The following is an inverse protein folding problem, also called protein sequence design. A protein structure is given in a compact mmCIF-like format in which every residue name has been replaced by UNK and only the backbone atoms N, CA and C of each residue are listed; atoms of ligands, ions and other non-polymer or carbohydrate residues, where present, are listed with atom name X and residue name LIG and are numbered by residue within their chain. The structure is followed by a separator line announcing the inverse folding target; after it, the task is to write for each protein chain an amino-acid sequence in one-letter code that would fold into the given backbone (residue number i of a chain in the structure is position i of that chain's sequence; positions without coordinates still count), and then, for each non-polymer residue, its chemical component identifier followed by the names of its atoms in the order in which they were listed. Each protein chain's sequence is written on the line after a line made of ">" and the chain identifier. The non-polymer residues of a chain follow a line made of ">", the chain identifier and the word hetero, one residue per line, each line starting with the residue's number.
data_IF_260698378483
#
_entry.id   IF_260698378483
#
_cell.length_a   1.000
_cell.length_b   1.000
_cell.length_c   1.000
_cell.angle_alpha   90.00
_cell.angle_beta   90.00
_cell.angle_gamma   90.00
#
_symmetry.space_group_name_H-M   'P 1'
#
loop_
_entity.id
_entity.type
_entity.pdbx_description
1 polymer ?
#
# COMPACT_ATOMS: atom_id res chain seq x y z
N UNK A 1 -4.84 -6.33 4.92
CA UNK A 1 -4.01 -6.27 4.79
C UNK A 1 -4.25 -5.74 3.13
N UNK A 2 -3.19 -4.80 2.75
CA UNK A 2 -3.33 -3.41 1.65
C UNK A 2 -2.66 -4.15 0.69
N UNK A 3 -4.05 -4.10 -0.79
CA UNK A 3 -3.02 -4.31 -1.79
C UNK A 3 -2.11 -3.09 -2.22
N UNK A 4 -0.97 -3.31 -2.81
CA UNK A 4 0.40 -2.54 -2.97
C UNK A 4 -0.29 -1.25 -4.82
N UNK A 5 -1.72 -0.76 -4.43
CA UNK A 5 -2.54 0.14 -5.35
C UNK A 5 -2.17 1.42 -5.02
N UNK A 6 -1.92 2.18 -4.13
CA UNK A 6 -2.02 2.98 -3.24
C UNK A 6 -1.08 4.43 -4.36
N UNK A 7 0.34 3.78 -4.42
CA UNK A 7 1.44 4.99 -4.68
C UNK A 7 1.46 4.96 -6.65
N UNK A 8 0.89 3.78 -7.12
CA UNK A 8 0.78 4.05 -8.84
C UNK A 8 -0.40 5.44 -9.58
N UNK A 9 -1.23 5.36 -8.93
CA UNK A 9 -2.08 6.34 -9.12
C UNK A 9 -1.14 7.77 -9.11
N UNK A 10 -0.52 8.08 -8.14
CA UNK A 10 0.17 9.75 -7.89
C UNK A 10 1.06 9.50 -9.20
N UNK A 11 1.68 8.40 -9.43
CA UNK A 11 3.27 8.37 -10.07
C UNK A 11 2.51 8.67 -11.48
N UNK A 12 1.49 7.52 -11.89
CA UNK A 12 0.46 8.22 -13.09
C UNK A 12 0.28 9.38 -13.63
N UNK A 13 -0.52 9.69 -12.71
CA UNK A 13 -0.96 11.46 -12.68
C UNK A 13 0.31 12.68 -12.86
N UNK A 14 1.39 12.12 -11.55
CA UNK A 14 2.58 12.89 -12.03
C UNK A 14 3.30 12.99 -12.79
N UNK A 15 3.37 12.02 -13.49
CA UNK A 15 4.02 11.80 -15.02
C UNK A 15 3.34 12.33 -16.49
N UNK A 16 2.09 11.93 -16.38
CA UNK A 16 0.95 12.16 -17.35
C UNK A 16 1.33 14.19 -16.71
N UNK A 17 1.32 14.46 -15.57
CA UNK A 17 1.25 16.12 -15.46
C UNK A 17 2.78 16.49 -16.27
N UNK A 18 3.88 16.09 -16.58
CA UNK A 18 5.36 16.34 -16.95
C UNK A 18 5.28 15.78 -18.62
N UNK A 19 4.53 15.02 -19.44
CA UNK A 19 4.71 14.41 -20.59
C UNK A 19 3.90 15.24 -21.69
N UNK A 20 2.79 15.74 -20.98
CA UNK A 20 1.62 16.11 -21.89
C UNK A 20 1.49 17.64 -21.22
N UNK A 21 1.96 18.94 -21.13
CA UNK A 21 1.23 20.02 -21.23
C UNK A 21 0.35 20.19 -22.69
N UNK A 22 -0.80 20.34 -22.38
CA UNK A 22 -1.59 20.79 -23.50
C UNK A 22 -2.15 22.55 -23.58
N UNK A 23 -2.63 23.04 -24.65
CA UNK A 23 -2.87 24.53 -24.58
C UNK A 23 -4.53 24.18 -24.32
N UNK A 24 -5.57 25.60 -23.94
CA UNK A 24 -6.51 25.68 -24.36
C UNK A 24 -7.15 25.45 -25.30
N UNK A 25 -6.43 25.23 -26.71
CA UNK A 25 -7.09 24.82 -27.70
C UNK A 25 -6.85 23.29 -27.99
N UNK A 26 -5.99 22.47 -26.97
CA UNK A 26 -5.71 21.29 -26.84
C UNK A 26 -4.99 20.53 -27.68
N UNK A 27 -3.75 21.65 -27.94
CA UNK A 27 -2.23 21.54 -28.63
C UNK A 27 -1.35 20.92 -27.63
N UNK A 28 -0.38 19.74 -27.75
CA UNK A 28 0.65 19.47 -27.17
C UNK A 28 1.61 20.37 -26.77
N UNK A 29 2.01 21.62 -26.38
CA UNK A 29 3.16 22.13 -25.48
C UNK A 29 4.34 20.87 -25.15
N UNK A 30 5.12 20.72 -26.19
CA UNK A 30 6.50 19.91 -25.71
C UNK A 30 7.63 21.47 -25.35
N UNK A 31 7.44 22.19 -25.01
CA UNK A 31 8.46 23.59 -24.78
C UNK A 31 8.23 24.26 -23.56
N UNK A 32 7.42 24.06 -22.58
CA UNK A 32 7.09 25.19 -22.08
C UNK A 32 8.13 24.66 -20.45
N UNK A 33 9.33 26.24 -20.05
CA UNK A 33 10.26 25.75 -19.38
C UNK A 33 9.32 26.41 -17.94
N UNK A 34 8.42 25.41 -17.46
CA UNK A 34 8.03 25.13 -16.35
C UNK A 34 8.65 24.67 -15.49
N UNK A 35 9.12 25.85 -13.98
CA UNK A 35 10.18 26.10 -13.36
C UNK A 35 10.03 25.00 -11.87
N UNK A 36 8.50 25.21 -11.57
CA UNK A 36 8.03 24.70 -10.28
C UNK A 36 6.09 24.59 -10.65
N UNK A 37 5.74 23.73 -10.43
CA UNK A 37 4.07 23.40 -9.67
C UNK A 37 4.03 23.57 -8.17
N UNK A 38 3.74 24.13 -7.70
CA UNK A 38 2.80 24.16 -6.35
C UNK A 38 1.53 24.31 -6.17
N UNK A 39 0.89 23.77 -5.07
CA UNK A 39 0.05 23.58 -4.70
C UNK A 39 -1.48 22.97 -5.59
N UNK A 40 -1.20 21.81 -5.83
CA UNK A 40 -2.41 20.93 -6.39
C UNK A 40 -3.58 20.41 -5.80
N UNK A 41 -4.76 20.45 -5.93
CA UNK A 41 -5.47 20.47 -5.61
C UNK A 41 -6.98 19.65 -6.53
N UNK A 42 -7.94 19.04 -5.96
CA UNK A 42 -9.07 18.71 -6.88
C UNK A 42 -10.58 19.05 -6.41
N UNK A 43 -10.76 20.01 -7.55
CA UNK A 43 -12.07 20.49 -7.06
C UNK A 43 -13.43 20.49 -7.31
N UNK A 44 -14.34 19.94 -7.88
CA UNK A 44 -15.40 19.13 -8.54
C UNK A 44 -15.33 18.87 -9.91
N UNK A 45 -14.38 17.79 -9.59
CA UNK A 45 -13.42 17.34 -10.72
C UNK A 45 -12.40 17.86 -11.79
N UNK A 46 -12.14 19.27 -11.15
CA UNK A 46 -11.22 20.03 -11.81
C UNK A 46 -10.12 19.97 -11.38
N UNK A 47 -8.80 19.82 -11.48
CA UNK A 47 -7.18 19.71 -10.88
C UNK A 47 -7.13 21.41 -11.01
N UNK A 48 -7.17 21.70 -10.28
CA UNK A 48 -6.10 23.49 -9.74
C UNK A 48 -5.05 23.37 -9.72
N UNK A 49 -4.02 24.16 -9.74
CA UNK A 49 -2.53 24.36 -9.35
C UNK A 49 -2.35 26.05 -9.63
N UNK A 50 -1.02 26.10 -8.71
CA UNK A 50 -0.13 27.32 -9.01
C UNK A 50 0.27 27.49 -9.82
N UNK A 51 0.88 28.18 -10.82
CA UNK A 51 2.29 27.85 -11.20
C UNK A 51 3.08 29.51 -11.29
N UNK A 52 4.25 29.32 -10.99
CA UNK A 52 4.83 30.36 -10.85
C UNK A 52 6.05 30.30 -12.11
N UNK A 53 5.64 31.59 -13.18
CA UNK A 53 6.08 32.45 -14.01
C UNK A 53 7.27 33.43 -13.55
N UNK A 54 8.26 33.46 -14.08
CA UNK A 54 9.22 34.49 -13.68
C UNK A 54 8.85 36.10 -14.00
N UNK A 55 7.60 36.17 -14.16
CA UNK A 55 6.96 37.34 -15.02
C UNK A 55 5.39 37.88 -14.06
N UNK A 56 4.92 36.95 -13.28
CA UNK A 56 3.45 37.46 -13.09
C UNK A 56 3.12 36.75 -11.66
N UNK A 57 2.62 36.86 -10.64
CA UNK A 57 2.15 36.25 -9.38
C UNK A 57 0.83 35.34 -9.78
N UNK A 58 0.81 34.28 -8.90
CA UNK A 58 -0.09 33.12 -9.19
C UNK A 58 -1.46 33.45 -9.64
N UNK A 59 -1.85 32.91 -10.81
CA UNK A 59 -3.19 32.78 -11.26
C UNK A 59 -3.67 30.93 -11.07
N UNK A 60 -4.63 30.87 -10.34
CA UNK A 60 -5.22 29.75 -10.84
C UNK A 60 -5.97 28.97 -12.40
N UNK A 61 -5.12 28.33 -12.82
CA UNK A 61 -5.03 27.64 -14.35
C UNK A 61 -6.30 26.27 -13.99
N UNK A 62 -7.17 26.82 -14.45
CA UNK A 62 -7.81 25.18 -15.17
C UNK A 62 -7.50 24.88 -16.28
N UNK A 63 -6.88 23.57 -15.93
CA UNK A 63 -6.13 22.79 -16.68
C UNK A 63 -6.78 21.59 -17.50
N UNK A 64 -7.87 21.10 -17.33
CA UNK A 64 -8.70 20.27 -17.78
C UNK A 64 -9.97 20.00 -16.85
N UNK A 65 -11.29 19.80 -17.67
CA UNK A 65 -12.34 18.85 -17.22
C UNK A 65 -12.15 17.49 -17.24
N UNK A 66 -12.40 16.75 -16.11
CA UNK A 66 -12.40 15.02 -16.54
C UNK A 66 -12.59 14.36 -17.74
N UNK A 67 -13.94 14.84 -17.99
CA UNK A 67 -14.64 13.92 -19.37
C UNK A 67 -13.58 14.79 -20.67
N UNK A 68 -13.58 14.99 -20.78
CA UNK A 68 -12.85 16.09 -22.12
C UNK A 68 -10.48 14.84 -21.75
N UNK A 69 -10.55 15.05 -20.31
CA UNK A 69 -9.24 14.12 -20.03
C UNK A 69 -9.30 12.61 -20.57
N UNK A 70 -10.98 12.06 -20.34
CA UNK A 70 -10.45 10.86 -20.62
C UNK A 70 -10.91 10.29 -22.08
N UNK A 71 -11.47 11.22 -22.72
CA UNK A 71 -11.94 11.14 -24.36
C UNK A 71 -10.09 11.70 -24.97
N UNK A 72 -9.08 12.83 -24.73
CA UNK A 72 -8.34 12.58 -25.03
C UNK A 72 -7.20 11.48 -24.89
N UNK A 73 -7.37 10.91 -23.69
CA UNK A 73 -6.29 9.66 -23.70
C UNK A 73 -7.42 8.54 -24.32
N UNK A 74 -8.00 8.21 -24.65
CA UNK A 74 -8.58 6.89 -25.36
C UNK A 74 -8.44 7.19 -26.63
N UNK A 75 -8.31 9.02 -27.33
CA UNK A 75 -7.62 8.73 -28.91
C UNK A 75 -6.53 8.54 -28.56
N UNK A 76 -5.17 9.36 -27.58
CA UNK A 76 -3.95 8.78 -27.77
C UNK A 76 -3.54 7.56 -27.60
N UNK A 77 -4.31 7.03 -26.73
CA UNK A 77 -4.54 5.22 -26.21
C UNK A 77 -4.77 4.29 -27.27
N UNK A 78 -5.76 4.91 -28.47
CA UNK A 78 -6.19 3.91 -29.78
C UNK A 78 -5.44 4.37 -30.71
N UNK A 79 -3.96 5.38 -31.05
CA UNK A 79 -3.15 5.38 -31.26
C UNK A 79 -2.05 4.16 -31.38
N UNK A 80 -2.31 3.83 -29.95
CA UNK A 80 -0.93 2.40 -29.82
C UNK A 80 -0.18 3.04 -28.43
N UNK A 81 -0.47 4.19 -28.05
CA UNK A 81 0.46 4.40 -26.96
C UNK A 81 -0.22 3.63 -25.77
N UNK A 82 1.05 3.18 -25.42
CA UNK A 82 0.66 1.86 -24.28
C UNK A 82 0.98 2.54 -22.99
N UNK A 83 1.08 3.59 -22.54
CA UNK A 83 1.17 4.65 -21.28
C UNK A 83 -0.62 4.74 -20.60
N UNK A 84 -0.96 6.11 -22.06
CA UNK A 84 -2.31 6.12 -22.26
C UNK A 84 -3.05 4.77 -21.69
N UNK A 85 -3.20 3.45 -22.70
CA UNK A 85 -3.61 2.64 -22.22
C UNK A 85 -3.49 2.02 -20.98
N UNK A 86 -2.38 2.25 -20.34
CA UNK A 86 -2.20 1.81 -18.99
C UNK A 86 -3.00 2.50 -18.00
N UNK A 87 -2.77 4.06 -18.23
CA UNK A 87 -3.96 5.16 -17.69
C UNK A 87 -4.89 4.83 -17.69
N UNK A 88 -5.75 4.58 -18.51
CA UNK A 88 -7.35 4.68 -19.08
C UNK A 88 -7.50 2.91 -18.18
N UNK A 89 -7.04 2.40 -18.19
CA UNK A 89 -6.87 0.88 -17.77
C UNK A 89 -6.63 1.22 -15.97
N UNK A 90 -6.49 1.59 -15.75
CA UNK A 90 -6.08 1.91 -14.00
C UNK A 90 -7.67 2.93 -13.82
N UNK A 91 -7.44 4.07 -14.41
CA UNK A 91 -9.16 4.83 -13.73
C UNK A 91 -10.28 4.08 -14.36
N UNK A 92 -10.33 3.25 -15.29
CA UNK A 92 -11.66 2.13 -15.19
C UNK A 92 -11.80 1.29 -13.97
N UNK A 93 -10.74 0.45 -13.55
CA UNK A 93 -9.94 -0.15 -12.39
C UNK A 93 -10.25 0.35 -10.82
N UNK A 94 -9.96 1.48 -10.60
CA UNK A 94 -10.33 2.57 -9.18
C UNK A 94 -11.56 3.09 -8.95
N UNK A 95 -12.03 3.60 -10.49
CA UNK A 95 -13.13 4.12 -9.89
C UNK A 95 -13.34 5.82 -9.59
N UNK A 96 -12.00 6.44 -9.25
CA UNK A 96 -12.15 7.49 -8.43
C UNK A 96 -12.58 8.45 -9.17
N UNK A 97 -11.93 8.26 -11.24
CA UNK A 97 -12.61 9.58 -11.80
C UNK A 97 -13.24 9.56 -12.43
N UNK A 98 -13.78 7.93 -12.97
CA UNK A 98 -14.58 7.59 -14.18
C UNK A 98 -15.36 6.27 -13.00
N UNK A 99 -16.77 6.12 -13.54
CA UNK A 99 -17.19 4.77 -12.89
C UNK A 99 -16.80 3.45 -12.99
N UNK A 100 -16.56 2.39 -11.95
CA UNK A 100 -15.29 1.70 -12.11
C UNK A 100 -16.33 0.45 -13.55
N UNK A 101 -15.03 0.12 -14.42
CA UNK A 101 -15.31 -0.54 -14.94
C UNK A 101 -14.82 -1.75 -15.77
N UNK A 102 -14.45 -2.79 -15.03
CA UNK A 102 -13.75 -3.60 -15.15
C UNK A 102 -13.57 -4.35 -16.61
N UNK A 103 -14.25 -4.31 -17.36
CA UNK A 103 -14.27 -5.11 -19.08
C UNK A 103 -13.37 -3.93 -19.60
N UNK A 104 -13.84 -1.92 -19.41
CA UNK A 104 -12.75 -1.57 -19.97
C UNK A 104 -11.35 -1.29 -19.04
N UNK A 105 -11.19 -1.61 -18.22
CA UNK A 105 -10.05 -1.84 -17.84
C UNK A 105 -9.39 -2.87 -17.90
N UNK A 106 -9.84 -3.99 -17.94
CA UNK A 106 -9.23 -5.23 -18.46
C UNK A 106 -8.75 -5.18 -20.46
N UNK A 107 -9.56 -4.27 -21.20
CA UNK A 107 -9.64 -3.82 -22.57
C UNK A 107 -8.12 -2.88 -22.45
N UNK A 108 -8.22 -2.16 -22.02
CA UNK A 108 -6.89 -1.10 -21.70
C UNK A 108 -5.61 -1.88 -21.19
N UNK A 109 -5.72 -2.29 -19.87
CA UNK A 109 -4.73 -3.02 -19.19
C UNK A 109 -4.04 -4.32 -20.01
N UNK A 110 -5.03 -5.37 -20.76
CA UNK A 110 -4.55 -6.03 -21.61
C UNK A 110 -3.39 -5.73 -22.98
N UNK A 111 -4.24 -4.58 -23.42
CA UNK A 111 -3.28 -3.50 -24.32
C UNK A 111 -2.43 -3.20 -24.13
N UNK A 112 -1.97 -2.62 -22.77
CA UNK A 112 -0.96 -2.40 -22.49
C UNK A 112 -0.12 -3.06 -22.05
N UNK A 113 -0.34 -4.21 -21.29
CA UNK A 113 0.64 -5.11 -21.09
C UNK A 113 1.36 -5.69 -22.26
N UNK A 114 0.78 -5.89 -23.58
CA UNK A 114 1.35 -6.64 -24.69
C UNK A 114 1.90 -5.66 -25.95
N UNK A 115 2.11 -4.83 -25.30
CA UNK A 115 2.58 -3.50 -26.14
C UNK A 115 4.20 -3.60 -26.29
N UNK A 116 4.40 -2.66 -26.81
CA UNK A 116 6.10 -2.83 -27.43
C UNK A 116 7.22 -1.83 -26.35
N UNK A 117 6.52 -1.39 -25.35
CA UNK A 117 7.30 -0.95 -24.12
C UNK A 117 7.74 -2.08 -22.97
N UNK A 118 8.84 -1.42 -22.91
CA UNK A 118 10.02 -2.66 -22.04
C UNK A 118 9.46 -2.33 -20.58
N UNK A 119 8.63 -1.45 -20.09
CA UNK A 119 8.19 -1.68 -18.97
C UNK A 119 7.02 -1.49 -18.69
N UNK A 120 6.09 -2.79 -19.50
CA UNK A 120 4.82 -2.93 -19.10
C UNK A 120 4.28 -3.77 -17.54
N UNK A 121 5.29 -4.18 -16.77
CA UNK A 121 5.53 -4.24 -15.87
C UNK A 121 4.02 -4.02 -14.73
N UNK A 122 3.81 -2.83 -14.46
CA UNK A 122 2.72 -1.72 -14.15
C UNK A 122 1.51 -1.99 -14.90
N UNK A 123 1.28 -2.24 -15.78
CA UNK A 123 0.08 -2.76 -16.61
C UNK A 123 -0.23 -4.25 -16.54
N UNK A 124 0.61 -5.05 -16.03
CA UNK A 124 0.65 -6.66 -16.30
C UNK A 124 -0.03 -6.99 -14.49
N UNK A 125 0.64 -5.84 -13.50
CA UNK A 125 0.27 -5.95 -12.13
C UNK A 125 -0.64 -5.81 -12.29
N UNK A 126 -1.54 -4.76 -12.39
CA UNK A 126 -2.74 -4.06 -12.44
C UNK A 126 -3.68 -5.01 -13.26
N UNK A 127 -3.59 -5.39 -14.00
CA UNK A 127 -4.30 -6.47 -14.75
C UNK A 127 -4.46 -7.94 -14.10
N UNK A 128 -3.30 -8.10 -13.32
CA UNK A 128 -3.37 -9.24 -12.44
C UNK A 128 -4.06 -8.98 -11.14
N UNK A 129 -4.38 -7.80 -10.58
CA UNK A 129 -5.06 -7.26 -9.75
C UNK A 129 -6.57 -7.30 -9.56
N UNK A 130 -6.34 -7.10 -11.21
CA UNK A 130 -8.03 -7.29 -11.81
C UNK A 130 -8.50 -8.51 -11.62
N UNK A 131 -7.96 -9.41 -12.03
CA UNK A 131 -8.10 -10.71 -12.10
C UNK A 131 -8.55 -11.22 -10.94
N UNK A 132 -7.20 -11.14 -9.93
CA UNK A 132 -7.52 -11.57 -8.59
C UNK A 132 -9.17 -10.80 -7.91
N UNK A 133 -9.19 -9.79 -8.13
CA UNK A 133 -10.91 -9.23 -7.76
C UNK A 133 -11.97 -10.01 -8.31
N UNK A 134 -11.94 -10.28 -9.54
CA UNK A 134 -12.74 -11.11 -10.47
C UNK A 134 -13.06 -12.27 -9.86
N UNK A 135 -11.85 -12.68 -9.06
CA UNK A 135 -11.60 -14.50 -8.28
C UNK A 135 -11.09 -15.32 -9.73
N UNK A 136 -10.93 -15.01 -10.52
CA UNK A 136 -9.61 -15.66 -11.66
C UNK A 136 -8.17 -16.08 -11.61
N UNK A 137 -8.05 -16.30 -10.24
CA UNK A 137 -6.93 -16.46 -9.70
C UNK A 137 -5.66 -17.26 -10.50
N UNK A 138 -6.03 -18.00 -11.17
CA UNK A 138 -4.99 -18.80 -12.54
C UNK A 138 -4.65 -17.60 -13.38
N UNK A 139 -5.56 -16.42 -14.13
CA UNK A 139 -5.31 -15.74 -14.83
C UNK A 139 -4.58 -14.64 -13.80
N UNK A 140 -4.79 -14.45 -12.59
CA UNK A 140 -3.84 -13.23 -11.46
C UNK A 140 -2.49 -13.46 -11.07
N UNK A 141 -2.06 -15.18 -11.23
CA UNK A 141 -1.06 -15.82 -11.03
C UNK A 141 -0.06 -15.55 -12.88
N UNK A 142 -0.84 -15.99 -13.75
CA UNK A 142 -0.21 -15.70 -14.78
C UNK A 142 0.07 -14.10 -14.94
N UNK A 143 -0.21 -13.56 -14.69
CA UNK A 143 -0.23 -11.82 -15.01
C UNK A 143 0.77 -11.53 -14.34
N UNK A 144 0.84 -12.01 -12.75
CA UNK A 144 1.80 -11.42 -12.00
C UNK A 144 3.06 -11.74 -12.19
N UNK A 145 3.19 -13.57 -12.54
CA UNK A 145 4.69 -14.05 -12.87
C UNK A 145 5.16 -13.57 -14.11
N UNK A 146 4.73 -12.68 -15.52
CA UNK A 146 5.20 -12.35 -16.29
C UNK A 146 5.47 -10.86 -15.58
N UNK A 147 5.26 -10.32 -14.27
CA UNK A 147 5.56 -9.01 -14.31
C UNK A 147 6.78 -9.24 -13.62
N UNK A 148 6.87 -10.31 -12.60
CA UNK A 148 7.79 -10.66 -10.97
C UNK A 148 8.74 -11.32 -11.79
N UNK A 149 8.96 -11.78 -12.85
CA UNK A 149 10.18 -12.34 -13.87
C UNK A 149 10.80 -11.38 -14.55
N UNK A 150 10.31 -10.32 -14.22
CA UNK A 150 11.23 -8.91 -14.76
C UNK A 150 11.92 -7.61 -13.88
N UNK A 151 12.23 -8.60 -12.36
CA UNK A 151 12.42 -7.80 -11.04
C UNK A 151 11.23 -6.59 -10.97
N UNK A 152 9.97 -7.05 -11.28
CA UNK A 152 8.91 -5.90 -10.71
C UNK A 152 8.19 -6.08 -9.42
N UNK A 153 9.67 -5.87 -8.34
CA UNK A 153 9.02 -6.30 -7.11
C UNK A 153 7.54 -5.91 -6.64
N UNK A 154 6.62 -5.21 -6.92
CA UNK A 154 5.08 -4.90 -6.20
C UNK A 154 4.42 -6.46 -6.82
N UNK A 155 5.00 -6.52 -8.29
CA UNK A 155 4.46 -7.61 -8.33
C UNK A 155 4.74 -9.22 -7.97
N UNK A 156 6.61 -8.97 -7.35
CA UNK A 156 6.54 -10.15 -6.51
C UNK A 156 6.10 -10.14 -5.38
N UNK A 157 5.99 -9.39 -4.49
CA UNK A 157 5.12 -9.23 -3.18
C UNK A 157 3.72 -9.28 -3.64
N UNK A 158 2.94 -8.91 -4.34
CA UNK A 158 1.56 -9.49 -4.39
C UNK A 158 1.43 -10.54 -5.16
N UNK A 159 2.23 -11.19 -5.58
CA UNK A 159 2.08 -12.69 -6.03
C UNK A 159 2.51 -13.64 -4.61
N UNK A 160 3.39 -13.30 -3.72
CA UNK A 160 3.58 -13.61 -2.63
C UNK A 160 2.59 -13.87 -1.50
N UNK A 161 1.78 -12.26 -1.74
CA UNK A 161 0.48 -12.41 -0.70
C UNK A 161 -0.87 -13.35 -1.38
N UNK A 162 -0.74 -13.69 -2.68
CA UNK A 162 -1.93 -14.64 -3.47
C UNK A 162 -1.59 -15.97 -2.77
N UNK A 163 -0.23 -16.23 -3.11
CA UNK A 163 -0.27 -17.56 -2.75
C UNK A 163 -0.52 -17.95 -1.11
N UNK A 164 0.21 -17.21 -0.40
CA UNK A 164 -0.49 -16.98 0.90
C UNK A 164 -1.87 -17.29 1.30
N UNK A 165 -2.60 -16.36 0.26
CA UNK A 165 -3.96 -16.60 0.58
C UNK A 165 -4.59 -18.08 0.29
N UNK A 166 -3.57 -18.66 -0.60
CA UNK A 166 -3.99 -19.83 -0.83
C UNK A 166 -3.48 -21.12 -0.09
N UNK A 167 -2.68 -20.65 1.22
CA UNK A 167 -1.89 -21.32 1.73
C UNK A 167 -0.71 -22.40 1.25
N UNK A 168 -0.19 -21.59 -0.02
CA UNK A 168 1.07 -21.84 -0.58
C UNK A 168 2.10 -21.13 -0.28
N UNK A 169 2.77 -21.36 0.81
CA UNK A 169 3.21 -20.87 1.98
C UNK A 169 4.97 -20.72 1.03
N UNK A 170 5.59 -22.35 0.54
CA UNK A 170 6.51 -21.85 0.02
C UNK A 170 6.66 -21.28 -1.19
N UNK A 171 6.10 -21.56 -1.82
CA UNK A 171 5.73 -20.33 -3.01
C UNK A 171 5.61 -18.91 -2.50
N UNK A 172 5.08 -18.44 -1.95
CA UNK A 172 4.60 -17.29 -1.32
C UNK A 172 6.30 -17.21 -0.68
N UNK A 173 6.65 -17.63 -0.08
CA UNK A 173 8.06 -17.63 0.77
C UNK A 173 9.33 -17.45 -0.74
N UNK A 174 9.32 -18.28 -1.66
CA UNK A 174 10.17 -17.81 -2.60
C UNK A 174 10.17 -16.39 -3.70
N UNK A 175 8.92 -16.02 -3.98
CA UNK A 175 8.58 -14.73 -4.27
C UNK A 175 9.51 -13.59 -3.06
N UNK A 176 8.94 -13.84 -2.19
CA UNK A 176 9.38 -12.63 -1.09
C UNK A 176 10.86 -12.99 -1.02
N UNK A 177 11.27 -13.87 -1.45
CA UNK A 177 12.80 -14.30 -0.92
C UNK A 177 13.50 -13.27 -2.74
N UNK A 178 13.00 -12.94 -3.15
CA UNK A 178 13.15 -12.32 -4.64
C UNK A 178 13.28 -11.44 -4.12
N UNK A 179 12.01 -10.49 -3.89
CA UNK A 179 11.77 -9.32 -3.47
C UNK A 179 12.96 -8.46 -2.51
N UNK A 180 13.32 -9.32 -1.73
CA UNK A 180 13.70 -9.15 -0.35
C UNK A 180 15.44 -8.86 -1.07
N UNK A 181 15.86 -9.89 -2.04
CA UNK A 181 17.59 -9.65 -2.39
C UNK A 181 17.23 -8.34 -3.33
N UNK A 182 16.11 -8.18 -3.84
CA UNK A 182 16.30 -6.45 -4.57
C UNK A 182 15.97 -5.52 -3.76
N UNK A 183 16.27 -5.85 -2.34
CA UNK A 183 16.61 -4.65 -1.64
C UNK A 183 14.89 -4.12 -0.61
N UNK A 184 14.07 -5.03 -1.36
CA UNK A 184 12.70 -4.65 -0.84
C UNK A 184 12.45 -4.83 0.53
N UNK A 185 11.88 -3.76 1.50
CA UNK A 185 11.72 -3.68 2.88
C UNK A 185 10.19 -4.30 3.04
N UNK A 186 9.19 -4.35 2.19
CA UNK A 186 8.23 -4.93 2.02
C UNK A 186 8.16 -6.58 1.82
N UNK A 187 9.06 -6.74 1.16
CA UNK A 187 9.47 -8.31 0.84
C UNK A 187 10.20 -8.93 2.13
N UNK A 188 11.58 -8.31 2.25
CA UNK A 188 12.13 -8.49 3.92
C UNK A 188 11.01 -8.63 4.89
N UNK A 189 9.75 -8.01 4.73
CA UNK A 189 8.50 -8.03 5.97
C UNK A 189 7.91 -9.28 5.82
N UNK A 190 7.41 -9.50 4.85
CA UNK A 190 6.42 -10.34 4.47
C UNK A 190 7.01 -11.92 4.25
N UNK A 191 8.39 -11.78 3.61
CA UNK A 191 9.29 -13.44 3.82
C UNK A 191 9.44 -13.54 5.84
N UNK A 192 9.63 -12.53 6.20
CA UNK A 192 10.59 -12.75 7.89
C UNK A 192 8.80 -13.07 8.60
N UNK A 193 7.42 -12.62 8.00
CA UNK A 193 6.41 -13.29 8.69
C UNK A 193 5.68 -14.71 7.81
N UNK A 194 6.30 -15.02 6.36
CA UNK A 194 5.97 -16.68 6.26
C UNK A 194 6.93 -17.24 6.84
N UNK A 195 8.50 -17.45 7.37
CA UNK A 195 9.33 -17.84 7.78
C UNK A 195 8.73 -18.26 9.01
N UNK A 196 8.32 -17.47 9.49
CA UNK A 196 7.68 -17.71 11.09
C UNK A 196 6.64 -18.78 11.24
N UNK A 197 5.91 -18.60 9.86
CA UNK A 197 4.68 -19.47 9.67
C UNK A 197 4.76 -20.90 9.62
N UNK A 198 5.97 -20.78 8.76
CA UNK A 198 6.16 -22.07 7.69
C UNK A 198 6.77 -22.96 8.99
N UNK A 199 7.74 -22.43 9.70
CA UNK A 199 8.14 -23.13 10.66
C UNK A 199 9.19 -21.94 11.43
N UNK A 200 8.38 -22.64 13.02
CA UNK A 200 8.64 -21.81 14.37
C UNK A 200 10.31 -21.74 14.88
N UNK A 201 10.88 -22.95 14.15
CA UNK A 201 12.11 -22.50 14.29
C UNK A 201 13.28 -21.46 13.94
N UNK A 202 12.76 -20.72 13.06
CA UNK A 202 13.33 -19.70 12.59
C UNK A 202 12.77 -18.07 12.71
N UNK A 203 11.91 -17.92 14.01
CA UNK A 203 12.48 -17.00 15.01
C UNK A 203 13.49 -15.53 14.93
N UNK A 204 14.40 -16.14 14.89
CA UNK A 204 15.36 -15.04 14.82
C UNK A 204 15.24 -14.76 13.44
N UNK A 205 15.36 -15.84 12.60
CA UNK A 205 15.26 -14.63 11.40
C UNK A 205 14.91 -13.61 11.08
N UNK A 206 13.83 -14.27 11.21
CA UNK A 206 12.30 -13.84 11.45
C UNK A 206 12.11 -12.19 11.55
N UNK A 207 12.82 -12.08 12.58
CA UNK A 207 13.03 -10.72 13.76
C UNK A 207 14.40 -9.95 12.85
N UNK A 208 15.26 -10.58 11.96
CA UNK A 208 15.97 -9.83 11.85
C UNK A 208 15.82 -9.54 9.92
N UNK A 209 14.53 -10.16 9.57
CA UNK A 209 14.28 -9.59 8.26
C UNK A 209 13.55 -8.45 8.90
N UNK A 210 12.32 -8.33 9.56
CA UNK A 210 11.68 -7.27 10.22
C UNK A 210 12.28 -6.23 10.47
N UNK A 211 13.50 -6.32 11.09
CA UNK A 211 14.27 -5.27 11.40
C UNK A 211 15.24 -4.35 10.48
N UNK A 212 15.54 -5.40 9.33
CA UNK A 212 16.10 -5.05 8.27
C UNK A 212 14.88 -4.12 7.37
N UNK A 213 13.77 -4.78 7.38
CA UNK A 213 12.46 -4.35 6.70
C UNK A 213 12.30 -2.67 7.20
N UNK A 214 12.39 -2.62 8.45
CA UNK A 214 12.26 -0.79 9.24
C UNK A 214 13.42 -0.52 8.28
N UNK A 215 14.72 -0.55 8.05
CA UNK A 215 15.71 0.39 7.70
C UNK A 215 16.14 0.59 6.18
N UNK A 216 15.14 -0.28 5.51
CA UNK A 216 15.54 -0.53 3.71
C UNK A 216 15.15 1.14 3.39
N UNK A 217 16.19 1.14 2.47
CA UNK A 217 16.68 2.22 1.58
C UNK A 217 15.14 2.16 0.23
N UNK A 218 15.28 1.57 -0.06
CA UNK A 218 13.58 1.47 -0.73
C UNK A 218 12.23 1.69 -0.14
N UNK A 219 11.82 2.62 -0.01
CA UNK A 219 10.65 2.89 0.76
C UNK A 219 9.50 1.66 0.89
N UNK A 220 9.19 1.01 2.45
CA UNK A 220 8.54 -0.22 2.85
C UNK A 220 7.03 0.25 2.60
N UNK A 221 5.87 -0.12 1.89
CA UNK A 221 5.20 -0.34 1.74
C UNK A 221 4.10 -0.73 3.13
N UNK A 222 5.18 -1.26 3.82
CA UNK A 222 4.43 -1.74 5.17
C UNK A 222 4.67 -0.31 5.89
N UNK A 223 3.84 0.20 7.02
CA UNK A 223 4.41 0.95 7.79
C UNK A 223 5.11 0.48 9.09
N UNK A 224 5.63 1.12 9.11
CA UNK A 224 6.85 1.00 10.70
C UNK A 224 5.63 0.83 12.18
N UNK A 225 4.69 1.12 12.29
CA UNK A 225 4.19 0.64 13.24
C UNK A 225 3.53 -0.79 12.80
N UNK A 226 3.36 -1.33 11.87
CA UNK A 226 2.95 -2.96 11.36
C UNK A 226 4.23 -4.04 11.52
N UNK A 227 5.26 -3.40 11.62
CA UNK A 227 6.64 -4.13 11.93
C UNK A 227 6.70 -4.36 13.22
N UNK A 228 6.68 -2.89 13.77
CA UNK A 228 6.68 -2.64 15.65
C UNK A 228 5.77 -3.47 16.14
N UNK A 229 4.70 -3.62 15.71
CA UNK A 229 3.43 -4.70 16.45
C UNK A 229 3.88 -6.14 15.89
N UNK A 230 4.37 -6.68 14.72
CA UNK A 230 4.74 -7.89 14.41
C UNK A 230 6.00 -8.02 15.25
N UNK A 231 7.07 -7.28 15.70
CA UNK A 231 8.05 -7.73 16.77
C UNK A 231 7.41 -7.75 17.65
N UNK A 232 6.62 -6.91 18.33
CA UNK A 232 5.53 -7.44 19.55
C UNK A 232 5.08 -8.79 19.89
N UNK A 233 4.14 -8.93 18.94
CA UNK A 233 3.41 -10.23 18.73
C UNK A 233 4.80 -10.97 18.70
N UNK A 234 5.72 -11.19 17.92
CA UNK A 234 6.75 -12.14 18.05
C UNK A 234 7.42 -12.24 19.35
N UNK A 235 7.40 -11.46 19.99
CA UNK A 235 7.98 -11.40 21.23
C UNK A 235 7.13 -11.76 22.00
N UNK A 236 5.89 -11.74 22.26
CA UNK A 236 4.56 -12.04 23.33
C UNK A 236 4.32 -13.36 22.74
N UNK A 237 4.58 -13.94 22.17
CA UNK A 237 3.50 -15.19 21.68
C UNK A 237 4.80 -16.64 21.51
N UNK A 238 6.27 -16.03 20.80
CA UNK A 238 7.21 -17.04 20.60
C UNK A 238 7.99 -17.72 21.96
N UNK A 239 7.99 -19.22 22.38
CA UNK A 239 8.19 -19.53 23.56
C UNK A 239 9.90 -19.57 23.33
N UNK A 240 10.65 -19.32 22.52
CA UNK A 240 11.93 -19.43 22.68
C UNK A 240 12.14 -17.84 22.56
N UNK A 241 11.71 -16.79 22.49
CA UNK A 241 11.93 -15.60 22.38
C UNK A 241 11.48 -15.13 23.50
N UNK A 242 10.18 -15.68 24.03
CA UNK A 242 8.96 -14.86 24.54
C UNK A 242 9.85 -13.58 25.50
N UNK A 243 9.62 -12.40 25.89
CA UNK A 243 10.10 -11.61 26.04
C UNK A 243 8.97 -10.64 26.67
N UNK A 244 8.30 -10.09 27.44
CA UNK A 244 7.29 -9.10 27.67
C UNK A 244 7.62 -7.96 27.76
N UNK A 245 8.70 -7.56 28.41
CA UNK A 245 9.48 -6.12 27.95
C UNK A 245 9.43 -5.66 26.77
N UNK A 246 9.85 -6.31 26.04
CA UNK A 246 10.67 -6.41 24.71
C UNK A 246 9.38 -5.64 23.60
N UNK A 247 7.77 -7.26 24.54
CA UNK A 247 6.61 -7.15 23.40
C UNK A 247 6.12 -5.48 24.01
N UNK A 248 5.79 -5.60 25.19
CA UNK A 248 5.46 -4.01 25.38
C UNK A 248 6.09 -2.97 24.72
N UNK A 249 7.58 -3.00 24.51
CA UNK A 249 8.59 -1.41 23.58
C UNK A 249 7.74 -1.25 22.57
N UNK A 250 7.83 -2.55 21.66
CA UNK A 250 7.70 -2.43 20.54
C UNK A 250 5.98 -2.25 20.23
N UNK A 251 5.05 -2.90 21.62
CA UNK A 251 3.83 -2.16 20.74
C UNK A 251 3.47 -0.64 21.18
N UNK A 252 4.25 -0.65 22.20
CA UNK A 252 3.81 1.45 22.81
C UNK A 252 4.63 1.91 21.37
N UNK A 253 5.50 1.61 20.92
CA UNK A 253 6.15 2.22 19.56
C UNK A 253 5.29 2.15 18.92
N UNK A 254 4.52 1.08 18.26
CA UNK A 254 3.39 0.97 17.36
C UNK A 254 2.48 1.79 17.60
N UNK A 255 2.17 1.75 18.72
CA UNK A 255 0.62 2.18 19.45
C UNK A 255 0.75 3.68 19.75
N UNK A 256 1.88 4.45 19.98
CA UNK A 256 2.14 5.64 19.77
C UNK A 256 1.87 6.16 18.47
N UNK A 257 2.04 5.31 17.63
CA UNK A 257 1.90 5.41 15.71
C UNK A 257 0.34 5.61 15.29
N UNK A 258 0.06 5.60 15.96
CA UNK A 258 -1.74 5.10 16.37
C UNK A 258 -2.19 3.82 15.84
N UNK A 259 -1.51 2.70 15.90
CA UNK A 259 -1.50 1.66 15.38
C UNK A 259 -2.88 0.41 16.21
N UNK A 260 -4.13 0.31 16.31
CA UNK A 260 -5.42 0.46 16.91
C UNK A 260 -5.08 -0.62 17.49
N UNK A 261 -4.50 -2.01 16.69
CA UNK A 261 -4.60 -3.51 17.64
C UNK A 261 -2.96 -3.41 18.49
N UNK A 262 -2.22 -2.41 18.61
CA UNK A 262 -1.06 -2.70 19.89
C UNK A 262 -1.60 -1.51 20.67
N UNK A 263 -2.57 -0.61 20.69
CA UNK A 263 -3.22 0.21 21.33
C UNK A 263 -4.30 -1.38 22.35
N UNK A 264 -4.62 -1.29 22.14
CA UNK A 264 -5.82 -3.12 22.72
C UNK A 264 -4.65 -3.81 23.17
N UNK A 265 -3.87 -4.27 22.79
CA UNK A 265 -2.85 -5.54 23.04
C UNK A 265 -2.27 -4.89 24.78
N UNK A 266 -1.85 -3.54 24.42
CA UNK A 266 -1.15 -3.26 25.74
C UNK A 266 -2.41 -2.97 26.56
N UNK A 267 -3.55 -2.84 26.41
CA UNK A 267 -4.74 -2.47 27.51
C UNK A 267 -4.64 -3.88 27.75
N UNK A 268 -4.85 -4.91 27.21
CA UNK A 268 -4.74 -6.47 27.79
C UNK A 268 -3.59 -6.79 28.42
N UNK A 269 -2.42 -6.16 27.91
CA UNK A 269 -0.67 -6.77 28.93
C UNK A 269 -1.41 -6.61 30.13
N UNK A 270 -1.71 -4.76 30.12
CA UNK A 270 -1.61 -4.05 31.30
C UNK A 270 -3.13 -4.88 32.36
N UNK A 271 -4.22 -5.29 31.81
CA UNK A 271 -4.87 -5.41 32.79
C UNK A 271 -4.79 -7.31 32.84
N UNK A 272 -3.82 -8.06 32.48
CA UNK A 272 -4.05 -9.95 32.52
C UNK A 272 -2.58 -9.97 32.99
N UNK A 273 -1.26 -9.60 32.46
CA UNK A 273 -0.71 -9.86 32.65
C UNK A 273 0.47 -9.90 33.96
N UNK A 274 0.16 -10.54 35.10
CA UNK A 274 0.83 -10.37 36.40
C UNK A 274 1.89 -9.33 36.94
N UNK A 275 2.80 -9.54 36.39
CA UNK A 275 4.33 -9.22 35.87
C UNK A 275 4.43 -7.62 35.95
N UNK A 276 3.42 -7.56 34.75
CA UNK A 276 3.52 -5.97 34.42
C UNK A 276 2.15 -4.94 34.62
N UNK A 277 1.36 -5.82 35.53
CA UNK A 277 -0.21 -5.46 35.50
C UNK A 277 -0.13 -4.08 35.83
N UNK A 278 -1.25 -3.14 35.31
CA UNK A 278 -1.81 -1.91 35.61
C UNK A 278 -2.61 -1.27 35.04
N UNK A 279 -3.87 -1.32 36.17
CA UNK A 279 -4.84 -0.86 35.69
C UNK A 279 -5.28 0.35 34.67
N UNK A 280 -4.43 1.49 35.21
CA UNK A 280 -4.83 2.64 34.46
C UNK A 280 -3.98 3.10 33.16
N UNK A 281 -2.69 2.44 33.29
CA UNK A 281 -2.33 2.08 31.74
C UNK A 281 -3.12 1.42 30.69
N UNK A 282 -3.87 0.09 31.43
CA UNK A 282 -4.85 -0.65 30.65
C UNK A 282 -5.56 0.23 30.40
N UNK A 283 -6.56 1.24 31.22
CA UNK A 283 -7.74 2.16 30.88
C UNK A 283 -7.10 3.12 29.64
N UNK A 284 -5.35 3.90 29.82
CA UNK A 284 -5.25 4.67 28.98
C UNK A 284 -5.46 4.00 27.34
N UNK A 285 -4.63 2.80 27.23
CA UNK A 285 -4.74 2.07 25.70
C UNK A 285 -5.79 1.73 25.44
N UNK A 286 -6.78 1.15 26.21
CA UNK A 286 -7.73 0.76 25.88
C UNK A 286 -8.75 1.92 25.55
N UNK A 287 -8.91 3.00 26.18
CA UNK A 287 -9.36 4.61 26.16
C UNK A 287 -8.44 5.02 24.26
N UNK A 288 -7.69 4.99 24.35
CA UNK A 288 -6.91 5.41 22.59
C UNK A 288 -7.98 4.12 21.33
N UNK A 289 -7.64 3.11 21.71
CA UNK A 289 -8.35 2.19 20.77
C UNK A 289 -9.31 2.49 20.91
N UNK A 290 -10.70 2.62 21.55
CA UNK A 290 -11.62 2.76 21.51
C UNK A 290 -11.94 4.27 21.04
N UNK A 291 -11.07 5.73 21.03
CA UNK A 291 -11.52 6.34 20.34
C UNK A 291 -11.22 6.38 19.07
N UNK A 292 -10.26 5.35 18.01
CA UNK A 292 -10.86 5.09 16.84
C UNK A 292 -11.68 3.74 16.64
N UNK A 293 -12.53 3.64 17.35
CA UNK A 293 -13.73 2.72 17.07
C UNK A 293 -13.39 1.62 17.19
N UNK A 294 -12.15 0.68 18.53
CA UNK A 294 -12.53 -0.07 18.79
C UNK A 294 -13.43 -0.83 19.46
N UNK A 295 -13.81 -1.81 19.17
CA UNK A 295 -14.95 -2.36 20.28
C UNK A 295 -14.86 -3.32 21.05
N UNK A 296 -13.80 -3.95 20.84
CA UNK A 296 -13.05 -4.76 21.92
C UNK A 296 -13.02 -3.96 23.23
N UNK A 297 -11.98 -2.84 23.00
CA UNK A 297 -11.80 -1.39 23.65
C UNK A 297 -12.75 -1.23 24.59
N UNK A 298 -13.52 -0.50 23.79
CA UNK A 298 -14.86 0.61 24.49
C UNK A 298 -15.30 -1.17 25.91
N UNK A 299 -15.97 -2.31 24.96
CA UNK A 299 -16.81 -3.16 25.86
C UNK A 299 -15.35 -3.49 27.27
N UNK A 300 -14.06 -3.64 27.05
CA UNK A 300 -13.35 -3.76 28.23
C UNK A 300 -12.85 -2.78 29.33
N UNK A 301 -13.55 -1.56 28.24
CA UNK A 301 -13.51 -0.41 29.80
C UNK A 301 -14.75 0.01 30.57
N UNK A 302 -15.81 -0.52 29.78
CA UNK A 302 -17.09 -0.76 30.51
C UNK A 302 -16.69 -2.31 31.89
N UNK A 303 -16.57 -2.59 31.43
CA UNK A 303 -16.05 -3.53 32.35
C UNK A 303 -15.11 -3.03 33.71
N UNK A 304 -14.05 -2.66 33.47
CA UNK A 304 -13.18 -2.04 33.84
C UNK A 304 -14.04 -0.82 35.37
N UNK A 305 -14.58 -0.26 34.47
CA UNK A 305 -15.32 1.00 35.63
C UNK A 305 -16.49 0.22 36.51
N UNK A 306 -17.27 -0.92 35.84
CA UNK A 306 -18.47 -1.54 36.69
C UNK A 306 -17.46 -2.10 37.80
N UNK A 307 -15.99 -2.97 37.68
CA UNK A 307 -15.55 -3.70 38.41
C UNK A 307 -14.53 -2.32 39.65
N UNK A 308 -14.51 -1.46 39.35
CA UNK A 308 -14.61 -0.34 40.50
C UNK A 308 -15.38 0.13 41.17
N UNK A 309 -16.34 0.29 40.90
CA UNK A 309 -17.78 0.43 41.64
C UNK A 309 -18.74 -0.35 42.04
N UNK A 310 -17.70 -1.60 42.38
CA UNK A 310 -18.53 -2.60 43.54
C UNK A 310 -17.58 -2.76 44.94
#
# INVERSE_FOLDING_TARGET
>A
MYKVLFYLGVAFIVISFFVYSIDEKGKILTNSKITRIGNIRIEDNKLIYKIKNNTSPYKDKLYFSLPNHVNNLENIANQGDVTSQAELGYMYYVGKTVPVNYEKAEYWLKKSANGNLLVNHQSKNLLAALYEDKGDINSAIFWYEKAAENDFIDSQINLGLLYEKQERLDEAKKWYEVAANLGSGSGMYNLGLVLYKINNENVNKSIELLLKSKNSNILPLVDEKEIEYSLGWLYLNDNKIRDINKAIESFESSAQKGFIESQFLLGEIYETNHQVKDLQKSQYWYSEAAKQGDKGAMERLNTLFNTQNE
#
